data_IF_421137167127
#
_entry.id   IF_421137167127
#
_cell.length_a   1.000
_cell.length_b   1.000
_cell.length_c   1.000
_cell.angle_alpha   90.00
_cell.angle_beta   90.00
_cell.angle_gamma   90.00
#
_symmetry.space_group_name_H-M   'P 1'
#
loop_
_entity.id
_entity.type
_entity.pdbx_description
1 polymer ?
#
# COMPACT_ATOMS: atom_id res chain seq x y z
N UNK A 1 15.74 -4.51 28.72
CA UNK A 1 15.41 -3.70 28.12
C UNK A 1 13.92 -4.67 26.58
N UNK A 2 12.85 -5.34 26.81
CA UNK A 2 12.46 -6.30 25.89
C UNK A 2 11.55 -5.14 24.63
N UNK A 3 12.85 -4.82 23.57
CA UNK A 3 11.77 -4.14 22.34
C UNK A 3 10.64 -5.18 21.76
N UNK A 4 9.57 -5.14 22.35
CA UNK A 4 8.51 -4.70 21.72
C UNK A 4 8.30 -4.62 20.55
N UNK A 5 8.79 -5.16 19.19
CA UNK A 5 8.06 -4.78 17.93
C UNK A 5 6.86 -5.08 17.62
N UNK A 6 6.03 -4.21 17.66
CA UNK A 6 4.51 -4.19 17.64
C UNK A 6 4.90 -4.27 15.85
N UNK A 7 4.65 -5.15 15.35
CA UNK A 7 4.04 -5.36 13.99
C UNK A 7 2.39 -4.69 13.88
N UNK A 8 2.37 -3.38 13.44
CA UNK A 8 1.29 -2.05 12.84
C UNK A 8 1.12 -2.68 11.65
N UNK A 9 0.65 -3.64 11.41
CA UNK A 9 -0.18 -3.64 10.14
C UNK A 9 -1.09 -2.37 9.52
N UNK A 10 -0.53 -1.67 8.60
CA UNK A 10 -1.31 -1.00 8.10
C UNK A 10 -2.57 -1.31 7.58
N UNK A 11 -3.99 -1.29 7.53
CA UNK A 11 -5.23 -0.96 6.03
C UNK A 11 -5.11 0.11 6.34
N UNK A 12 -4.75 0.69 5.00
CA UNK A 12 -6.37 1.84 4.48
C UNK A 12 -7.20 0.88 4.02
N UNK A 13 -8.53 0.55 4.45
CA UNK A 13 -9.30 -0.53 3.66
C UNK A 13 -9.94 0.64 2.60
N UNK A 14 -9.64 0.69 1.56
CA UNK A 14 -10.50 1.07 0.39
C UNK A 14 -11.59 0.33 0.46
N UNK A 15 -12.60 0.62 0.81
CA UNK A 15 -13.94 0.32 0.85
C UNK A 15 -14.72 0.31 -0.17
N UNK A 16 -14.51 -1.33 -0.76
CA UNK A 16 -15.50 -0.94 -2.03
C UNK A 16 -16.30 -2.19 -1.76
N UNK A 17 -17.81 -1.76 -1.74
CA UNK A 17 -18.94 -2.18 -1.84
C UNK A 17 -19.49 -3.36 -1.16
N UNK A 18 -20.80 -2.77 -0.05
CA UNK A 18 -21.77 -3.83 0.01
C UNK A 18 -23.32 -3.34 -0.01
N UNK A 19 -23.73 -3.69 -0.69
CA UNK A 19 -25.33 -2.87 -0.84
C UNK A 19 -26.09 -1.83 0.11
N UNK A 20 -26.73 -0.96 -1.02
CA UNK A 20 -27.59 0.34 -0.45
C UNK A 20 -28.34 0.15 1.13
N UNK A 21 -27.61 1.27 2.05
CA UNK A 21 -28.21 2.05 2.78
C UNK A 21 -28.67 3.00 2.78
N UNK A 22 -30.29 3.69 2.93
CA UNK A 22 -30.58 5.26 3.08
C UNK A 22 -29.90 6.29 2.94
N UNK A 23 -30.36 7.28 1.96
CA UNK A 23 -30.07 8.46 1.69
C UNK A 23 -30.48 9.60 3.12
N UNK A 24 -29.31 10.44 3.76
CA UNK A 24 -29.93 10.81 4.37
C UNK A 24 -29.24 12.72 4.49
N UNK A 25 -30.33 13.53 4.51
CA UNK A 25 -30.25 15.32 4.20
C UNK A 25 -29.55 15.25 5.45
N UNK A 26 -27.93 16.46 5.29
CA UNK A 26 -26.91 16.67 6.14
C UNK A 26 -27.63 17.92 6.72
N UNK A 27 -27.55 17.70 8.17
CA UNK A 27 -28.16 19.30 9.07
C UNK A 27 -26.67 19.51 9.65
N UNK A 28 -26.97 21.12 9.71
CA UNK A 28 -25.91 22.03 9.91
C UNK A 28 -25.13 22.19 11.30
N UNK A 29 -25.49 21.00 12.21
CA UNK A 29 -25.04 20.83 13.38
C UNK A 29 -25.23 18.73 13.75
N UNK A 30 -23.70 18.72 13.15
CA UNK A 30 -23.52 17.28 13.01
C UNK A 30 -23.31 16.83 14.85
N UNK A 31 -24.50 16.32 15.35
CA UNK A 31 -24.50 15.48 16.33
C UNK A 31 -23.92 13.74 16.07
N UNK A 32 -24.43 13.42 15.56
CA UNK A 32 -24.06 12.32 14.88
C UNK A 32 -23.09 11.91 13.69
N UNK A 33 -22.78 11.03 13.50
CA UNK A 33 -21.94 10.54 12.76
C UNK A 33 -21.93 8.82 12.04
N UNK A 34 -22.37 8.51 10.77
CA UNK A 34 -22.36 7.13 10.60
C UNK A 34 -20.67 6.37 10.21
N UNK A 35 -20.20 5.67 10.92
CA UNK A 35 -18.62 5.01 10.96
C UNK A 35 -18.53 3.72 10.39
N UNK A 36 -17.46 3.49 9.71
CA UNK A 36 -17.28 1.58 9.77
C UNK A 36 -16.29 1.43 10.93
N UNK A 37 -16.63 0.27 11.73
CA UNK A 37 -16.03 -0.39 12.59
C UNK A 37 -15.22 -1.85 12.41
N UNK A 38 -14.67 -2.17 12.80
CA UNK A 38 -13.67 -3.57 13.00
C UNK A 38 -14.11 -4.73 14.58
N UNK A 39 -14.92 -5.39 14.34
CA UNK A 39 -14.71 -6.84 15.33
C UNK A 39 -15.07 -7.99 14.51
N UNK A 40 -13.99 -8.78 14.34
CA UNK A 40 -13.64 -9.67 13.18
C UNK A 40 -14.70 -9.67 11.96
N UNK A 41 -15.32 -8.98 11.50
CA UNK A 41 -15.82 -8.60 10.41
C UNK A 41 -16.19 -6.45 10.10
N UNK A 42 -16.08 -5.93 9.53
CA UNK A 42 -16.81 -4.79 9.08
C UNK A 42 -18.15 -4.73 9.19
N UNK A 43 -18.23 -3.13 9.75
CA UNK A 43 -19.32 -3.11 9.88
C UNK A 43 -19.95 -1.81 10.09
N UNK A 44 -21.35 -0.84 9.81
CA UNK A 44 -21.68 0.15 9.65
C UNK A 44 -22.54 0.63 11.49
N UNK A 45 -21.89 1.82 11.93
CA UNK A 45 -22.80 1.98 13.29
C UNK A 45 -23.10 3.41 12.87
N UNK A 46 -24.21 4.24 13.78
CA UNK A 46 -24.06 5.58 14.02
C UNK A 46 -23.79 6.40 15.34
N UNK A 47 -22.94 6.91 15.70
CA UNK A 47 -22.16 7.37 16.90
C UNK A 47 -22.22 9.11 17.56
N UNK A 48 -22.58 9.04 18.47
CA UNK A 48 -22.66 10.71 19.15
C UNK A 48 -21.45 11.22 18.84
N UNK A 49 -21.23 12.33 18.75
CA UNK A 49 -19.73 12.88 18.37
C UNK A 49 -19.90 13.81 19.12
N UNK A 50 -18.60 15.28 19.53
CA UNK A 50 -18.21 15.77 19.84
C UNK A 50 -17.40 16.78 19.30
N UNK A 51 -17.70 18.04 18.93
CA UNK A 51 -16.29 18.94 18.13
C UNK A 51 -15.49 19.69 19.36
N UNK A 52 -13.83 18.90 18.74
CA UNK A 52 -12.92 18.93 19.72
C UNK A 52 -12.44 20.16 19.65
N UNK A 53 -12.01 20.29 18.23
CA UNK A 53 -11.15 21.84 17.36
C UNK A 53 -11.50 22.24 16.20
N UNK A 54 -11.03 23.07 15.45
CA UNK A 54 -11.54 23.54 14.53
C UNK A 54 -9.70 24.74 14.14
N UNK A 55 -9.36 24.64 12.88
CA UNK A 55 -8.29 25.03 12.45
C UNK A 55 -8.51 25.39 10.81
N UNK A 56 -7.68 26.24 10.22
CA UNK A 56 -7.57 26.73 8.95
C UNK A 56 -8.35 25.86 7.95
N UNK A 57 -7.39 24.64 7.81
CA UNK A 57 -8.42 23.70 7.05
C UNK A 57 -9.26 22.39 8.25
N UNK A 58 -9.07 22.25 9.02
CA UNK A 58 -9.73 20.99 9.72
C UNK A 58 -10.89 21.67 10.48
N UNK A 59 -11.79 20.88 10.57
CA UNK A 59 -12.64 20.81 11.97
C UNK A 59 -12.79 19.05 12.22
N UNK A 60 -12.27 19.16 14.03
CA UNK A 60 -11.81 18.07 14.42
C UNK A 60 -13.29 17.56 15.04
N UNK A 61 -13.29 16.45 15.03
CA UNK A 61 -14.47 15.39 16.24
C UNK A 61 -13.75 14.47 17.20
N UNK A 62 -14.28 13.93 17.64
CA UNK A 62 -14.13 12.87 18.75
C UNK A 62 -15.62 12.23 18.90
N UNK A 63 -15.64 10.80 19.24
CA UNK A 63 -16.76 10.17 19.79
C UNK A 63 -17.02 10.27 20.98
N UNK A 64 -18.11 10.48 21.04
CA UNK A 64 -18.78 10.58 22.45
C UNK A 64 -18.65 9.37 23.79
N UNK A 65 -18.20 9.74 24.71
CA UNK A 65 -17.77 8.61 25.61
C UNK A 65 -16.55 8.24 25.56
N UNK A 66 -15.33 8.45 24.86
CA UNK A 66 -14.06 8.14 24.69
C UNK A 66 -13.53 9.16 25.35
N UNK A 67 -12.20 8.96 25.96
CA UNK A 67 -10.98 10.08 26.42
C UNK A 67 -10.45 10.39 25.21
N UNK A 68 -10.08 11.31 25.00
CA UNK A 68 -8.74 12.08 24.46
C UNK A 68 -7.60 13.21 24.73
N UNK A 69 -6.95 12.88 24.34
CA UNK A 69 -5.62 13.80 25.09
C UNK A 69 -5.88 14.92 24.09
N UNK A 70 -6.16 16.11 24.30
CA UNK A 70 -6.53 17.13 23.64
C UNK A 70 -4.52 17.95 23.13
N UNK A 71 -3.63 17.71 24.29
CA UNK A 71 -2.46 17.79 23.36
C UNK A 71 -1.63 16.52 21.98
N UNK A 72 -2.14 15.32 21.92
CA UNK A 72 -2.17 14.88 20.86
C UNK A 72 -2.96 15.25 19.82
N UNK A 73 -4.36 15.58 19.98
CA UNK A 73 -5.29 15.78 18.66
C UNK A 73 -4.36 17.51 18.19
N UNK A 74 -4.12 18.26 19.32
CA UNK A 74 -3.36 19.93 18.20
C UNK A 74 -1.86 19.73 18.21
N UNK A 75 -1.10 17.93 18.42
CA UNK A 75 -0.30 17.33 17.30
C UNK A 75 -0.47 16.95 15.83
N UNK A 76 -1.42 16.43 15.75
CA UNK A 76 -2.05 15.75 14.55
C UNK A 76 -3.01 16.65 13.87
N UNK A 77 -3.05 17.78 14.34
CA UNK A 77 -3.64 19.34 13.68
C UNK A 77 -3.06 19.92 13.25
N UNK A 78 -1.76 20.64 13.86
CA UNK A 78 -0.33 20.84 13.72
C UNK A 78 -0.05 20.72 12.37
N UNK A 79 0.40 18.99 12.43
CA UNK A 79 0.96 18.68 11.39
C UNK A 79 0.31 18.17 10.22
N UNK A 80 -1.21 18.43 10.08
CA UNK A 80 -2.13 18.45 9.02
C UNK A 80 -1.73 19.65 8.30
N UNK A 81 -2.05 21.29 9.17
CA UNK A 81 -1.61 22.29 8.93
C UNK A 81 -0.05 22.68 8.24
N UNK A 82 0.62 22.16 8.80
CA UNK A 82 1.82 22.27 8.38
C UNK A 82 1.97 21.84 6.52
N UNK A 83 1.48 20.87 6.54
CA UNK A 83 1.23 20.40 5.05
C UNK A 83 0.74 20.39 4.32
N UNK A 84 -0.36 20.80 4.69
CA UNK A 84 -1.81 20.84 3.47
C UNK A 84 -1.41 21.71 2.47
N UNK A 85 -0.66 22.63 2.43
CA UNK A 85 -0.56 23.50 1.40
C UNK A 85 0.45 22.55 0.14
N UNK A 86 1.31 21.68 0.76
CA UNK A 86 2.08 20.85 0.11
C UNK A 86 1.59 19.98 -0.41
N UNK A 87 0.24 19.18 0.16
CA UNK A 87 -0.41 17.94 -0.44
C UNK A 87 -0.98 18.16 -1.09
N UNK A 88 -1.81 19.57 -1.06
CA UNK A 88 -2.40 19.86 -2.25
C UNK A 88 -1.93 20.40 -3.89
N UNK A 89 -0.58 20.36 -3.83
CA UNK A 89 0.31 21.20 -4.26
C UNK A 89 0.61 19.39 -5.43
N UNK A 90 1.34 18.88 -4.43
CA UNK A 90 1.74 17.68 -5.14
C UNK A 90 0.72 16.89 -5.49
N UNK A 91 -0.46 16.28 -5.17
CA UNK A 91 -1.52 15.57 -5.41
C UNK A 91 -2.67 15.96 -6.11
N UNK A 92 -2.97 17.60 -5.70
CA UNK A 92 -4.10 18.31 -6.40
C UNK A 92 -5.51 18.39 -5.17
N UNK A 93 -6.23 19.17 -5.72
CA UNK A 93 -7.94 19.45 -4.90
C UNK A 93 -8.41 18.40 -4.22
N UNK A 94 -9.10 18.22 -2.93
CA UNK A 94 -9.86 17.79 -2.16
C UNK A 94 -11.35 18.44 -3.21
N UNK A 95 -12.89 17.71 -2.69
CA UNK A 95 -14.07 18.31 -2.85
C UNK A 95 -14.52 18.94 -1.67
N UNK A 96 -15.90 19.55 -1.56
CA UNK A 96 -16.16 20.53 -0.23
C UNK A 96 -17.75 20.15 -0.59
N UNK A 97 -18.04 18.24 -0.33
CA UNK A 97 -19.23 17.99 -0.45
C UNK A 97 -20.54 18.94 0.40
N UNK A 98 -19.97 19.23 1.85
CA UNK A 98 -20.81 20.37 2.72
C UNK A 98 -20.68 21.48 2.41
N UNK A 99 -20.00 22.03 1.81
CA UNK A 99 -19.45 23.42 1.93
C UNK A 99 -19.10 24.31 3.04
N UNK A 100 -18.15 23.33 3.92
CA UNK A 100 -17.51 23.92 5.05
C UNK A 100 -16.05 24.14 5.06
N UNK A 101 -15.72 24.09 3.81
CA UNK A 101 -14.71 24.64 3.65
C UNK A 101 -13.01 23.92 3.70
N UNK A 102 -13.47 22.77 4.66
CA UNK A 102 -12.19 21.89 5.84
C UNK A 102 -12.65 20.70 5.72
N UNK A 103 -11.25 19.93 6.12
CA UNK A 103 -11.62 18.32 6.24
C UNK A 103 -11.91 18.14 7.04
N UNK A 104 -12.56 17.20 7.90
CA UNK A 104 -13.36 16.71 9.35
C UNK A 104 -12.33 15.40 9.39
N UNK A 105 -11.47 15.65 10.70
CA UNK A 105 -11.01 14.68 11.01
C UNK A 105 -12.03 13.66 12.41
N UNK A 106 -12.58 12.47 12.05
CA UNK A 106 -13.16 12.10 13.27
C UNK A 106 -12.46 11.15 13.86
N UNK A 107 -11.95 10.78 15.03
CA UNK A 107 -11.06 10.19 16.24
C UNK A 107 -12.29 9.20 16.79
N UNK A 108 -12.64 7.93 16.03
CA UNK A 108 -13.78 7.25 17.18
C UNK A 108 -12.83 5.54 17.25
N UNK A 109 -13.64 4.78 17.82
CA UNK A 109 -13.14 3.35 18.47
C UNK A 109 -13.27 2.49 17.17
N UNK A 110 -11.89 2.58 16.23
CA UNK A 110 -12.34 1.71 15.19
C UNK A 110 -12.00 0.25 15.56
N UNK A 111 -11.18 -0.06 16.33
CA UNK A 111 -10.86 -1.19 16.71
C UNK A 111 -11.48 -1.47 17.77
N UNK A 112 -11.84 -2.93 17.93
CA UNK A 112 -12.75 -3.66 18.75
C UNK A 112 -11.30 -3.91 19.93
N UNK A 113 -10.35 -4.25 19.12
CA UNK A 113 -9.47 -4.88 20.45
C UNK A 113 -7.91 -3.88 18.99
N UNK A 114 -7.00 -3.45 20.41
CA UNK A 114 -5.90 -3.46 19.70
C UNK A 114 -4.25 -4.10 19.85
N UNK A 115 -4.73 -5.49 20.43
CA UNK A 115 -3.85 -6.28 20.72
C UNK A 115 -3.54 -7.31 19.81
N UNK A 116 -4.33 -7.38 18.73
CA UNK A 116 -4.35 -8.46 17.27
C UNK A 116 -3.09 -8.49 16.53
N UNK A 117 -3.27 -9.28 15.49
CA UNK A 117 -2.23 -9.13 14.12
C UNK A 117 -2.66 -7.96 13.21
N UNK A 118 -3.88 -7.27 13.08
CA UNK A 118 -4.05 -6.32 11.98
C UNK A 118 -4.78 -5.42 12.72
N UNK A 119 -4.22 -4.38 12.89
CA UNK A 119 -4.64 -3.46 13.32
C UNK A 119 -5.19 -2.06 12.30
N UNK A 120 -6.72 -1.34 12.41
CA UNK A 120 -6.66 -0.34 11.70
C UNK A 120 -6.37 1.22 12.18
N UNK A 121 -5.75 1.65 11.20
CA UNK A 121 -5.14 3.34 12.01
C UNK A 121 -6.04 4.49 11.59
N UNK A 122 -6.64 4.49 10.60
CA UNK A 122 -7.43 5.20 9.80
C UNK A 122 -8.19 4.74 9.09
N UNK A 123 -8.82 5.08 8.29
CA UNK A 123 -9.66 4.97 6.65
C UNK A 123 -9.86 6.90 6.36
N UNK A 124 -10.36 6.42 4.73
CA UNK A 124 -11.37 7.29 3.71
C UNK A 124 -11.78 6.34 3.55
N UNK A 125 -13.34 6.69 3.87
CA UNK A 125 -14.54 6.36 3.06
C UNK A 125 -14.83 6.78 1.79
N UNK A 126 -14.88 6.31 0.55
CA UNK A 126 -15.29 7.54 -0.83
C UNK A 126 -16.62 7.65 -1.11
N UNK A 127 -17.72 6.54 -0.06
CA UNK A 127 -18.88 6.99 -0.36
C UNK A 127 -19.49 8.26 0.91
N UNK A 128 -18.55 8.73 1.44
CA UNK A 128 -18.86 10.31 2.03
C UNK A 128 -18.67 10.95 1.11
N UNK A 129 -17.78 11.54 -0.32
CA UNK A 129 -18.32 12.10 -1.25
C UNK A 129 -19.17 12.21 -2.04
N UNK A 130 -19.77 10.99 -1.98
CA UNK A 130 -21.02 10.91 -3.02
C UNK A 130 -22.02 11.35 -2.38
N UNK A 131 -23.07 12.13 -3.11
CA UNK A 131 -23.94 13.13 -2.33
C UNK A 131 -25.28 11.90 -2.16
N UNK A 132 -25.46 11.62 -1.09
CA UNK A 132 -26.71 11.09 -0.65
C UNK A 132 -26.47 9.36 -0.38
N UNK A 133 -24.99 9.36 -0.24
CA UNK A 133 -24.53 8.16 -0.08
C UNK A 133 -23.92 7.64 1.48
N UNK A 134 -23.06 8.17 1.95
CA UNK A 134 -22.90 8.22 3.70
C UNK A 134 -23.04 9.80 4.14
N UNK A 135 -21.88 10.30 5.25
CA UNK A 135 -21.91 11.97 5.81
C UNK A 135 -22.27 12.84 4.70
N UNK A 136 -21.52 12.60 3.62
CA UNK A 136 -21.79 14.07 2.57
C UNK A 136 -20.55 14.49 2.64
N UNK A 137 -19.51 14.43 3.24
CA UNK A 137 -18.47 15.26 3.77
C UNK A 137 -16.99 14.50 3.94
N UNK A 138 -16.11 15.35 3.64
CA UNK A 138 -14.29 15.50 3.63
C UNK A 138 -13.96 14.68 4.94
N UNK A 139 -14.50 13.40 5.12
CA UNK A 139 -13.91 12.88 6.35
C UNK A 139 -12.77 11.47 6.59
N UNK A 140 -12.10 11.85 7.82
CA UNK A 140 -10.56 11.20 7.92
C UNK A 140 -10.73 10.82 8.95
N UNK A 141 -11.22 9.47 8.91
CA UNK A 141 -11.57 8.38 10.38
C UNK A 141 -9.99 8.11 10.89
N UNK A 142 -10.10 8.22 12.24
CA UNK A 142 -8.60 7.39 12.98
C UNK A 142 -9.28 7.37 14.42
N UNK A 143 -8.21 5.69 14.31
CA UNK A 143 -8.59 5.65 15.65
C UNK A 143 -8.04 6.45 16.94
N UNK A 144 -8.70 6.34 17.88
CA UNK A 144 -9.04 7.09 19.24
C UNK A 144 -7.93 6.30 20.03
N UNK A 145 -7.94 4.91 20.30
CA UNK A 145 -6.96 4.86 21.32
C UNK A 145 -5.49 4.57 20.68
N UNK A 146 -5.07 4.67 19.44
CA UNK A 146 -4.03 4.63 18.72
C UNK A 146 -3.74 6.07 18.83
N UNK A 147 -4.50 6.99 18.72
CA UNK A 147 -3.95 8.70 19.02
C UNK A 147 -3.87 9.06 20.57
N UNK A 148 -4.29 8.03 21.23
CA UNK A 148 -3.89 7.95 23.12
C UNK A 148 -2.67 7.01 23.08
N UNK A 149 -2.26 6.60 22.32
CA UNK A 149 -1.09 5.62 22.43
C UNK A 149 0.41 5.97 21.64
N UNK A 150 -0.09 7.03 20.15
CA UNK A 150 1.10 7.13 19.23
C UNK A 150 0.61 8.00 18.69
N UNK A 151 0.36 9.32 18.92
CA UNK A 151 0.07 10.66 17.88
C UNK A 151 0.71 11.10 17.17
N UNK A 152 2.58 10.82 16.93
CA UNK A 152 3.41 11.05 15.94
C UNK A 152 3.02 9.89 14.62
N UNK A 153 2.07 8.55 14.94
CA UNK A 153 1.54 7.33 14.02
C UNK A 153 0.51 7.68 13.67
N UNK A 154 -0.59 8.16 14.32
CA UNK A 154 -1.49 8.89 13.13
C UNK A 154 -1.34 10.36 12.92
N UNK A 155 -0.43 11.46 13.29
CA UNK A 155 -0.27 12.18 12.19
C UNK A 155 0.17 12.14 10.79
N UNK A 156 0.78 11.03 10.78
CA UNK A 156 1.51 10.65 9.60
C UNK A 156 0.10 9.68 8.74
N UNK A 157 -0.87 8.95 9.82
CA UNK A 157 -1.72 8.14 8.93
C UNK A 157 -2.92 9.13 8.26
N UNK A 158 -3.09 10.35 9.17
CA UNK A 158 -4.26 11.71 8.64
C UNK A 158 -3.61 12.20 7.42
N UNK A 159 -1.95 12.25 7.04
CA UNK A 159 -1.16 12.42 5.84
C UNK A 159 -1.82 11.52 4.32
N UNK A 160 -1.20 10.11 5.02
CA UNK A 160 -1.71 9.24 3.81
C UNK A 160 -3.04 8.97 3.84
N UNK A 161 -3.96 8.89 4.59
CA UNK A 161 -5.61 9.09 3.86
C UNK A 161 -6.30 10.16 3.52
N UNK A 162 -5.77 11.25 3.74
CA UNK A 162 -5.66 12.82 2.95
C UNK A 162 -5.40 12.37 1.45
N UNK A 163 -4.00 11.73 1.21
CA UNK A 163 -3.84 11.82 -0.49
C UNK A 163 -5.01 10.96 -1.15
N UNK A 164 -5.37 9.70 0.09
CA UNK A 164 -6.79 8.74 -0.85
C UNK A 164 -7.52 9.82 -1.29
N UNK A 165 -8.17 10.64 -0.19
CA UNK A 165 -9.58 11.80 -0.31
C UNK A 165 -9.02 12.36 -1.52
N UNK A 166 -8.01 13.20 -2.06
CA UNK A 166 -7.76 13.72 -2.88
C UNK A 166 -7.89 13.03 -4.01
N UNK A 167 -7.04 11.91 -3.87
CA UNK A 167 -6.77 11.29 -5.42
C UNK A 167 -8.15 10.58 -5.72
N UNK A 168 -9.14 9.97 -5.05
CA UNK A 168 -10.70 9.71 -5.49
C UNK A 168 -11.21 11.22 -6.59
N UNK A 169 -11.32 12.43 -5.83
CA UNK A 169 -11.70 13.58 -6.13
C UNK A 169 -11.32 13.73 -7.95
N UNK A 170 -9.48 13.44 -7.95
CA UNK A 170 -8.96 13.95 -9.15
C UNK A 170 -9.05 13.01 -10.02
N UNK A 171 -9.24 11.66 -9.73
CA UNK A 171 -9.46 10.32 -10.37
C UNK A 171 -10.80 9.88 -11.03
N UNK A 172 -11.47 9.43 -9.51
CA UNK A 172 -12.72 8.93 -9.81
C UNK A 172 -13.38 10.40 -9.95
N UNK A 173 -14.06 10.96 -9.38
CA UNK A 173 -15.27 12.20 -8.93
C UNK A 173 -14.93 13.18 -10.69
N UNK A 174 -13.43 13.79 -10.95
CA UNK A 174 -13.22 14.42 -11.87
C UNK A 174 -13.00 13.56 -13.29
N UNK A 175 -12.18 12.87 -13.59
CA UNK A 175 -12.34 11.49 -14.44
C UNK A 175 -13.79 10.74 -14.95
N UNK A 176 -13.92 10.05 -13.92
CA UNK A 176 -14.86 8.79 -13.84
C UNK A 176 -13.80 7.56 -14.14
N UNK A 177 -12.52 7.78 -13.40
CA UNK A 177 -11.73 6.15 -13.67
C UNK A 177 -10.82 6.25 -11.96
N UNK A 178 -11.09 5.54 -11.33
CA UNK A 178 -10.07 4.91 -10.17
C UNK A 178 -8.65 4.74 -10.77
N UNK A 179 -7.71 5.26 -9.60
CA UNK A 179 -6.52 4.85 -10.13
C UNK A 179 -6.02 3.44 -9.59
N UNK A 180 -5.49 2.69 -10.12
CA UNK A 180 -5.16 1.19 -9.60
C UNK A 180 -4.25 1.57 -7.94
N UNK A 181 -4.60 0.31 -7.24
CA UNK A 181 -4.89 0.10 -5.74
C UNK A 181 -3.13 0.35 -5.98
N UNK A 182 -2.46 0.07 -6.64
CA UNK A 182 -0.82 -0.65 -6.25
C UNK A 182 -0.54 1.09 -6.33
N UNK A 183 -0.85 2.17 -6.86
CA UNK A 183 -0.44 3.34 -7.46
C UNK A 183 -0.67 3.96 -6.26
N UNK A 184 -2.31 3.78 -6.09
CA UNK A 184 -3.21 5.19 -4.74
C UNK A 184 -2.10 4.15 -3.80
N UNK A 185 -2.27 3.43 -3.31
CA UNK A 185 -1.18 3.10 -1.82
C UNK A 185 0.17 3.56 -2.16
N UNK A 186 0.82 3.40 -3.38
CA UNK A 186 2.58 3.84 -3.13
C UNK A 186 2.35 5.49 -3.41
N UNK A 187 1.41 6.04 -3.95
CA UNK A 187 1.12 7.98 -3.53
C UNK A 187 1.05 8.35 -2.13
N UNK A 188 0.12 7.23 -1.58
CA UNK A 188 -0.08 7.61 -0.36
C UNK A 188 0.99 7.08 0.49
N UNK A 189 1.60 6.07 0.70
CA UNK A 189 3.36 5.86 0.85
C UNK A 189 4.21 6.99 0.85
N UNK A 190 3.90 7.88 -0.27
CA UNK A 190 4.96 8.79 -0.24
C UNK A 190 4.60 10.23 0.28
N UNK A 191 3.48 9.89 0.67
CA UNK A 191 3.40 11.12 1.96
C UNK A 191 3.94 11.41 3.29
N UNK A 192 4.37 9.63 3.63
CA UNK A 192 5.02 9.39 4.83
C UNK A 192 6.61 10.00 4.38
N UNK A 193 7.50 9.31 3.33
CA UNK A 193 8.46 10.02 3.10
C UNK A 193 8.84 11.58 2.93
N UNK A 194 7.80 12.58 2.77
CA UNK A 194 8.09 13.99 2.39
C UNK A 194 7.47 14.34 3.66
N UNK A 195 7.13 13.62 4.65
CA UNK A 195 6.06 14.83 6.18
C UNK A 195 6.48 13.85 7.44
N UNK A 196 6.59 12.50 7.17
CA UNK A 196 6.32 11.48 8.36
C UNK A 196 7.81 10.21 8.47
N UNK A 197 9.14 10.62 9.26
CA UNK A 197 10.08 9.99 9.21
C UNK A 197 10.09 8.92 10.25
N UNK A 198 8.84 8.99 11.02
CA UNK A 198 8.59 8.12 11.94
C UNK A 198 8.51 6.57 11.11
N UNK A 199 6.81 6.99 10.40
CA UNK A 199 6.31 6.03 9.62
C UNK A 199 7.46 5.11 8.48
N UNK A 200 8.01 6.33 7.98
CA UNK A 200 9.14 5.87 6.71
C UNK A 200 10.14 4.85 7.39
N UNK A 201 10.99 5.43 9.01
CA UNK A 201 11.48 4.08 9.21
C UNK A 201 11.18 2.98 9.54
N UNK A 202 9.67 2.54 10.20
CA UNK A 202 8.94 1.59 10.53
C UNK A 202 8.71 0.64 9.05
N UNK A 203 8.37 1.19 7.93
CA UNK A 203 8.31 0.60 6.13
C UNK A 203 9.86 -0.04 6.01
N UNK A 204 11.00 0.93 6.40
CA UNK A 204 12.05 0.31 5.78
C UNK A 204 12.59 -0.93 7.36
N UNK A 205 12.21 -1.09 8.52
CA UNK A 205 12.24 -2.02 9.33
C UNK A 205 11.19 -3.32 8.77
N UNK A 206 10.10 -2.92 8.30
CA UNK A 206 9.23 -4.04 7.66
C UNK A 206 9.71 -4.64 6.28
N UNK A 207 10.31 -3.56 5.81
CA UNK A 207 11.04 -3.99 4.53
C UNK A 207 12.52 -5.17 4.50
N UNK A 208 13.15 -4.79 5.23
CA UNK A 208 14.53 -5.46 5.89
C UNK A 208 13.88 -6.88 6.51
N UNK A 209 12.92 -7.28 6.91
CA UNK A 209 12.23 -8.30 7.53
C UNK A 209 11.83 -9.36 6.36
N UNK A 210 11.08 -8.72 5.00
CA UNK A 210 10.97 -9.41 3.80
C UNK A 210 12.16 -9.72 2.65
N UNK A 211 11.80 -11.22 2.39
CA UNK A 211 12.51 -11.42 0.99
C UNK A 211 11.63 -11.52 -0.13
N UNK A 212 10.60 -11.23 0.13
CA UNK A 212 9.57 -11.40 -1.00
C UNK A 212 9.01 -10.07 -1.24
N UNK A 213 9.13 -9.19 -2.30
CA UNK A 213 8.78 -8.04 -2.61
C UNK A 213 7.62 -7.84 -3.78
N UNK A 214 6.33 -7.00 -3.50
CA UNK A 214 5.02 -7.25 -4.41
C UNK A 214 5.04 -5.68 -4.49
N UNK A 215 4.45 -5.77 -5.72
CA UNK A 215 3.71 -4.14 -6.15
C UNK A 215 1.76 -4.14 -6.31
N UNK A 216 1.98 -5.27 -7.04
CA UNK A 216 0.47 -4.90 -7.95
C UNK A 216 -0.84 -6.10 -7.05
N UNK A 217 -0.05 -7.16 -6.20
CA UNK A 217 -0.86 -8.14 -5.83
C UNK A 217 -1.18 -7.68 -4.46
N UNK A 218 -2.00 -7.13 -4.12
CA UNK A 218 -2.49 -6.98 -2.59
C UNK A 218 -3.04 -7.63 -1.43
N UNK A 219 -3.77 -8.88 -2.36
CA UNK A 219 -4.46 -10.07 -2.23
C UNK A 219 -4.31 -11.37 -2.57
N UNK A 220 -2.49 -11.15 -1.22
CA UNK A 220 -1.70 -12.40 -1.31
C UNK A 220 -2.66 -13.88 -0.29
N UNK A 221 -2.78 -14.59 -0.60
CA UNK A 221 -3.12 -16.33 0.05
C UNK A 221 -2.07 -16.96 0.54
N UNK A 222 -1.16 -15.64 0.94
CA UNK A 222 -0.58 -16.72 1.79
C UNK A 222 -0.54 -16.30 3.22
N UNK A 223 -0.31 -17.40 4.27
CA UNK A 223 -0.25 -17.27 5.57
C UNK A 223 1.46 -17.23 5.60
N UNK A 224 2.11 -16.32 6.31
CA UNK A 224 1.26 -15.75 7.71
C UNK A 224 1.26 -14.12 6.87
N UNK A 225 -0.26 -13.46 6.21
CA UNK A 225 -0.41 -12.10 5.90
C UNK A 225 0.97 -11.56 5.62
N UNK A 226 1.71 -11.44 4.70
CA UNK A 226 2.84 -10.48 4.75
C UNK A 226 2.53 -9.68 4.08
N UNK A 227 1.86 -8.27 4.79
CA UNK A 227 1.90 -7.18 4.43
C UNK A 227 3.51 -6.60 3.73
N UNK A 228 3.32 -7.39 2.46
CA UNK A 228 4.90 -7.16 1.53
C UNK A 228 5.15 -5.53 0.98
N UNK A 229 3.44 -5.58 0.14
CA UNK A 229 3.30 -4.56 -0.61
C UNK A 229 3.66 -3.22 0.28
N UNK A 230 2.87 -2.94 1.20
CA UNK A 230 3.52 -1.38 1.47
C UNK A 230 5.01 -1.12 1.97
N UNK A 231 5.59 -2.14 2.32
CA UNK A 231 6.72 -1.55 2.84
C UNK A 231 7.93 -1.77 1.14
N UNK A 232 7.15 -2.66 0.22
CA UNK A 232 7.95 -2.75 -1.38
C UNK A 232 7.69 -1.07 -2.03
N UNK A 233 6.29 -1.02 -1.33
CA UNK A 233 5.44 0.58 -2.37
C UNK A 233 6.52 1.76 -1.59
N UNK A 234 6.81 2.26 0.00
CA UNK A 234 7.34 2.88 0.92
C UNK A 234 8.59 3.11 0.32
N UNK A 235 9.18 1.63 0.05
CA UNK A 235 10.54 2.08 -0.45
C UNK A 235 11.00 2.22 -1.87
N UNK A 236 10.40 1.61 -2.31
CA UNK A 236 10.35 2.13 -3.63
C UNK A 236 9.70 3.50 -3.83
N UNK A 237 8.75 4.33 -3.81
CA UNK A 237 8.84 5.27 -3.78
C UNK A 237 10.26 6.77 -3.23
N UNK A 238 10.64 5.88 -1.65
CA UNK A 238 11.83 6.52 -1.07
C UNK A 238 13.02 7.00 -2.39
N UNK A 239 13.01 5.49 -2.26
CA UNK A 239 14.45 5.09 -4.37
C UNK A 239 13.74 6.35 -4.85
N UNK A 240 12.64 6.49 -5.52
CA UNK A 240 12.32 7.38 -6.62
C UNK A 240 12.65 8.69 -6.12
N UNK A 241 12.25 9.16 -5.44
CA UNK A 241 12.31 10.20 -4.64
C UNK A 241 14.10 10.84 -4.19
N UNK A 242 15.03 9.78 -3.62
CA UNK A 242 16.03 9.95 -3.23
C UNK A 242 16.87 10.06 -4.88
N UNK A 243 16.37 9.10 -5.87
CA UNK A 243 17.02 8.82 -6.98
C UNK A 243 16.34 10.05 -7.76
N UNK A 244 15.57 11.19 -7.51
CA UNK A 244 15.42 12.29 -8.36
C UNK A 244 15.50 13.40 -7.45
N UNK A 245 16.82 13.19 -6.79
CA UNK A 245 17.79 14.56 -6.13
C UNK A 245 16.45 15.09 -4.88
N UNK A 246 15.89 14.04 -4.19
CA UNK A 246 15.02 14.18 -2.95
C UNK A 246 14.03 15.90 -4.34
N UNK A 247 13.60 15.53 -5.26
CA UNK A 247 12.47 16.41 -5.77
C UNK A 247 11.08 15.91 -5.32
N UNK A 248 10.36 16.98 -5.12
CA UNK A 248 8.81 16.15 -4.39
C UNK A 248 7.86 16.18 -5.82
N UNK A 249 8.50 17.15 -6.82
CA UNK A 249 7.72 17.03 -8.44
C UNK A 249 8.04 15.73 -9.28
N UNK A 250 8.91 14.91 -8.67
CA UNK A 250 8.31 13.53 -9.11
C UNK A 250 7.33 12.80 -8.70
N UNK A 251 6.94 13.30 -7.61
CA UNK A 251 5.52 12.53 -7.14
C UNK A 251 4.57 13.38 -7.62
N UNK A 252 4.52 14.35 -8.24
CA UNK A 252 3.29 15.59 -8.73
C UNK A 252 3.43 14.98 -10.20
N UNK A 253 4.62 14.96 -10.45
CA UNK A 253 4.36 14.68 -11.92
C UNK A 253 3.39 12.68 -12.29
N UNK A 254 3.83 11.95 -11.21
CA UNK A 254 3.05 11.09 -11.11
C UNK A 254 1.53 11.33 -11.28
N UNK A 255 1.06 12.42 -9.94
CA UNK A 255 -0.04 12.09 -9.73
C UNK A 255 -0.78 13.04 -10.97
N UNK A 256 -0.63 14.19 -11.20
CA UNK A 256 -0.75 14.69 -12.01
C UNK A 256 -0.86 14.33 -14.11
N UNK A 257 -0.38 13.09 -14.07
CA UNK A 257 0.33 12.41 -15.21
C UNK A 257 -1.12 12.00 -16.18
N UNK A 258 -1.08 12.35 -17.52
CA UNK A 258 -2.20 11.73 -18.36
C UNK A 258 -2.09 10.50 -19.26
N UNK A 259 -1.11 10.19 -18.04
CA UNK A 259 -1.01 8.58 -19.32
C UNK A 259 -2.18 7.87 -18.79
N UNK A 260 -2.79 6.86 -19.61
CA UNK A 260 -3.95 5.85 -19.42
C UNK A 260 -3.38 4.66 -18.42
N UNK A 261 -2.01 4.28 -18.46
CA UNK A 261 -1.61 2.94 -17.57
C UNK A 261 -1.34 3.75 -16.24
N UNK A 262 -1.06 3.25 -15.26
CA UNK A 262 -0.38 3.78 -14.26
C UNK A 262 0.79 3.54 -14.04
N UNK A 263 1.31 2.57 -14.80
CA UNK A 263 2.79 2.56 -14.54
C UNK A 263 3.80 3.56 -15.57
N UNK A 264 3.07 3.75 -16.35
CA UNK A 264 3.55 4.62 -17.76
C UNK A 264 3.66 6.39 -16.81
N UNK A 265 2.62 6.78 -15.85
CA UNK A 265 2.63 7.54 -15.40
C UNK A 265 4.15 7.54 -14.63
N UNK A 266 4.40 6.92 -13.77
CA UNK A 266 5.14 6.50 -12.78
C UNK A 266 7.02 6.68 -14.10
N UNK A 267 7.38 5.53 -15.37
CA UNK A 267 7.78 5.84 -15.92
C UNK A 267 8.43 7.31 -16.48
N UNK A 268 7.06 7.97 -16.69
CA UNK A 268 7.82 9.17 -17.32
C UNK A 268 7.68 10.13 -16.60
N UNK A 269 7.28 10.00 -15.21
CA UNK A 269 7.91 10.68 -14.29
C UNK A 269 9.10 10.97 -13.57
N UNK A 270 9.76 9.55 -13.45
CA UNK A 270 11.18 8.97 -13.27
C UNK A 270 12.13 9.49 -13.95
N UNK A 271 11.99 9.29 -15.52
CA UNK A 271 12.43 10.49 -16.34
C UNK A 271 14.31 8.98 -16.76
N UNK A 272 13.75 7.80 -16.17
CA UNK A 272 14.67 7.01 -16.79
C UNK A 272 14.60 5.48 -16.35
N UNK A 273 14.91 4.38 -16.90
CA UNK A 273 14.56 3.11 -16.86
C UNK A 273 13.58 3.10 -18.35
N UNK A 274 14.36 2.32 -19.12
CA UNK A 274 13.94 1.96 -20.81
C UNK A 274 12.32 1.71 -20.75
N UNK A 275 11.93 1.18 -19.83
CA UNK A 275 10.97 0.25 -19.75
C UNK A 275 10.38 0.06 -17.97
N UNK A 276 9.37 -0.26 -17.53
CA UNK A 276 8.84 -1.00 -16.07
C UNK A 276 9.64 -1.57 -16.10
N UNK A 277 10.05 -2.68 -16.38
CA UNK A 277 11.03 -3.85 -15.86
C UNK A 277 12.59 -3.33 -15.83
N UNK A 278 13.07 -2.68 -16.52
CA UNK A 278 14.24 -1.66 -16.45
C UNK A 278 13.88 -0.71 -14.79
N UNK A 279 12.89 -0.06 -14.82
CA UNK A 279 12.74 0.37 -13.64
C UNK A 279 12.92 -0.02 -12.55
N UNK A 280 12.23 -1.15 -12.04
CA UNK A 280 12.29 -2.34 -10.93
C UNK A 280 14.02 -2.72 -10.70
N UNK A 281 14.78 -3.01 -12.08
CA UNK A 281 16.07 -3.55 -11.59
C UNK A 281 16.74 -2.59 -10.96
N UNK A 282 16.64 -1.22 -11.59
CA UNK A 282 17.28 0.32 -11.41
C UNK A 282 16.86 0.81 -9.62
N UNK A 283 15.85 0.03 -9.08
CA UNK A 283 15.53 0.02 -7.69
C UNK A 283 15.97 -1.00 -7.12
N UNK A 284 16.12 -1.97 -7.23
CA UNK A 284 16.82 -3.26 -6.57
C UNK A 284 18.18 -2.84 -6.73
N UNK A 285 18.79 -2.42 -7.53
CA UNK A 285 20.46 -2.03 -7.85
C UNK A 285 20.22 -1.03 -7.08
N UNK A 286 19.80 0.43 -6.76
CA UNK A 286 19.49 1.62 -6.03
C UNK A 286 19.64 0.80 -4.37
N UNK A 287 18.50 0.23 -3.95
CA UNK A 287 18.69 -0.52 -2.49
C UNK A 287 20.25 -0.93 -2.18
N UNK A 288 20.64 -2.00 -2.97
CA UNK A 288 21.68 -2.48 -2.89
C UNK A 288 23.08 -1.38 -2.84
N UNK A 289 22.91 -0.70 -3.65
CA UNK A 289 23.75 0.74 -3.32
C UNK A 289 23.46 1.58 -2.32
N UNK A 290 22.89 1.12 -1.30
CA UNK A 290 22.91 2.10 0.06
C UNK A 290 22.36 3.81 -0.48
N UNK A 291 20.87 3.76 -1.78
CA UNK A 291 20.60 4.63 -2.43
C UNK A 291 19.53 5.40 -1.12
N UNK A 292 18.89 4.21 -0.40
CA UNK A 292 17.73 4.92 0.71
C UNK A 292 18.61 3.86 2.12
N UNK A 293 18.78 4.73 2.89
CA UNK A 293 19.44 4.83 4.28
C UNK A 293 18.87 3.54 4.83
N UNK A 294 19.19 2.86 5.27
CA UNK A 294 18.91 1.77 6.44
C UNK A 294 17.85 0.70 5.42
N UNK A 295 17.68 1.06 4.30
CA UNK A 295 17.28 -0.39 3.47
C UNK A 295 17.97 -1.40 2.92
N UNK A 296 17.77 -2.66 3.30
CA UNK A 296 18.59 -3.96 2.51
C UNK A 296 17.60 -4.98 1.41
N UNK A 297 18.20 -5.24 0.61
CA UNK A 297 17.80 -6.72 -0.09
C UNK A 297 17.79 -7.68 0.42
N UNK A 298 17.30 -8.43 0.94
CA UNK A 298 17.77 -10.12 1.29
C UNK A 298 17.30 -11.06 0.51
N UNK A 299 18.42 -12.11 0.56
CA UNK A 299 18.21 -12.92 -0.56
C UNK A 299 17.25 -13.86 -0.13
N UNK A 300 16.37 -14.64 -1.02
CA UNK A 300 15.41 -15.47 -1.31
C UNK A 300 16.29 -16.68 -0.01
N UNK A 301 16.19 -17.39 0.80
CA UNK A 301 16.83 -18.48 1.82
C UNK A 301 15.83 -19.39 1.62
N UNK A 302 15.99 -20.67 1.44
CA UNK A 302 15.08 -21.73 1.07
C UNK A 302 14.93 -22.54 2.29
N UNK A 303 15.19 -21.96 2.72
CA UNK A 303 15.09 -22.76 5.13
C UNK A 303 13.60 -23.32 5.11
N UNK A 304 12.67 -22.71 4.12
CA UNK A 304 11.11 -22.95 4.92
C UNK A 304 10.16 -23.65 3.62
N UNK A 305 10.65 -23.52 2.03
CA UNK A 305 10.05 -23.95 1.16
C UNK A 305 11.56 -23.70 0.40
N UNK A 306 11.29 -25.00 -0.73
CA UNK A 306 12.39 -24.66 -1.82
C UNK A 306 11.14 -23.68 -3.15
N UNK A 307 10.12 -23.67 -2.68
CA UNK A 307 8.99 -23.27 -3.72
C UNK A 307 8.77 -22.17 -3.20
N UNK A 308 8.60 -20.82 -4.30
CA UNK A 308 8.05 -19.57 -4.18
C UNK A 308 6.68 -19.70 -5.03
N UNK A 309 5.44 -18.56 -4.27
CA UNK A 309 4.72 -18.34 -4.99
C UNK A 309 4.68 -16.93 -5.99
N UNK A 310 4.89 -16.95 -7.03
CA UNK A 310 5.57 -15.51 -7.75
C UNK A 310 4.08 -14.67 -8.18
N UNK A 311 3.41 -13.85 -7.74
CA UNK A 311 1.89 -13.28 -8.32
C UNK A 311 2.53 -12.16 -9.52
N UNK A 312 1.98 -11.25 -10.47
CA UNK A 312 1.97 -10.18 -10.74
C UNK A 312 2.70 -9.12 -10.14
N UNK A 313 3.74 -9.13 -10.11
CA UNK A 313 4.67 -7.91 -9.77
C UNK A 313 4.86 -8.34 -9.02
N UNK A 314 5.72 -9.48 -8.33
CA UNK A 314 6.30 -10.24 -7.36
C UNK A 314 7.85 -9.87 -8.09
N UNK A 315 8.96 -9.72 -7.09
CA UNK A 315 10.07 -9.73 -7.37
C UNK A 315 10.54 -10.74 -5.89
N UNK A 316 11.69 -11.62 -6.36
CA UNK A 316 12.36 -12.10 -5.64
C UNK A 316 13.85 -11.66 -6.06
N UNK A 317 14.72 -11.94 -4.63
CA UNK A 317 16.39 -11.60 -5.13
C UNK A 317 17.40 -13.07 -4.61
N UNK A 318 17.80 -13.26 -5.71
CA UNK A 318 18.51 -14.54 -5.05
C UNK A 318 19.44 -14.19 -5.98
N UNK A 319 20.99 -15.04 -4.88
CA UNK A 319 22.68 -15.27 -5.35
C UNK A 319 22.96 -15.81 -6.50
N UNK A 320 21.91 -17.40 -6.57
CA UNK A 320 22.22 -18.20 -7.88
C UNK A 320 21.10 -18.44 -8.78
N UNK A 321 20.53 -18.57 -9.73
CA UNK A 321 19.37 -19.18 -10.99
C UNK A 321 18.21 -18.93 -9.98
N UNK A 322 16.84 -18.52 -10.10
CA UNK A 322 15.50 -19.12 -9.71
C UNK A 322 15.54 -20.13 -11.48
N UNK A 323 14.78 -21.13 -10.74
CA UNK A 323 14.16 -22.15 -11.93
C UNK A 323 12.97 -21.87 -11.73
N UNK A 324 12.18 -21.72 -13.01
CA UNK A 324 10.87 -22.00 -12.66
C UNK A 324 10.80 -23.59 -13.63
N UNK A 325 9.77 -24.33 -12.77
CA UNK A 325 9.58 -25.63 -13.34
C UNK A 325 9.03 -25.77 -14.65
N UNK A 326 9.57 -26.41 -15.54
CA UNK A 326 9.27 -26.80 -16.96
C UNK A 326 7.67 -26.89 -17.16
N UNK A 327 6.66 -27.87 -16.00
CA UNK A 327 5.19 -27.62 -16.00
C UNK A 327 4.66 -26.86 -15.12
N UNK A 328 5.40 -25.51 -15.36
CA UNK A 328 4.73 -24.29 -14.63
C UNK A 328 3.37 -23.85 -15.88
N UNK A 329 2.16 -23.85 -15.21
CA UNK A 329 1.26 -23.43 -16.01
C UNK A 329 1.63 -21.58 -16.86
N UNK A 330 1.79 -21.42 -17.44
CA UNK A 330 2.36 -20.50 -18.18
C UNK A 330 1.00 -19.77 -19.38
N UNK A 331 0.16 -20.33 -19.29
CA UNK A 331 -1.44 -19.88 -20.27
C UNK A 331 -1.75 -18.36 -19.48
N UNK A 332 -2.39 -18.28 -20.29
CA UNK A 332 -2.94 -16.43 -19.67
C UNK A 332 -3.74 -16.06 -18.62
N UNK A 333 -3.40 -15.41 -17.63
CA UNK A 333 -3.30 -14.96 -16.38
C UNK A 333 -3.34 -16.15 -15.08
N UNK A 334 -2.40 -16.83 -14.83
CA UNK A 334 -2.35 -17.61 -13.92
C UNK A 334 -2.61 -16.70 -12.04
N UNK A 335 -2.99 -17.54 -11.52
CA UNK A 335 -2.84 -16.50 -10.31
C UNK A 335 -1.58 -16.49 -9.11
N UNK A 336 -1.01 -17.28 -9.52
CA UNK A 336 0.44 -17.38 -9.23
C UNK A 336 1.32 -18.07 -10.09
N UNK A 337 2.70 -18.25 -10.32
CA UNK A 337 3.81 -19.14 -10.91
C UNK A 337 4.64 -19.69 -10.12
N UNK A 338 4.72 -20.67 -9.98
CA UNK A 338 5.26 -21.77 -9.00
C UNK A 338 6.87 -21.78 -9.54
N UNK A 339 7.72 -20.90 -8.54
CA UNK A 339 8.98 -21.70 -8.90
C UNK A 339 9.94 -22.00 -7.92
N UNK A 340 10.90 -22.97 -8.25
CA UNK A 340 12.10 -23.43 -6.72
C UNK A 340 12.74 -22.41 -7.42
N UNK A 341 13.61 -22.18 -6.10
CA UNK A 341 14.53 -21.46 -6.25
C UNK A 341 15.67 -22.49 -5.20
N UNK A 342 16.40 -22.34 -5.86
CA UNK A 342 17.89 -22.99 -5.46
C UNK A 342 19.15 -22.52 -5.21
N UNK A 343 20.11 -22.99 -4.01
CA UNK A 343 21.40 -21.83 -4.05
C UNK A 343 22.36 -22.91 -4.99
N UNK A 344 23.39 -22.57 -6.07
CA UNK A 344 24.14 -23.68 -6.47
C UNK A 344 24.80 -24.45 -6.33
N UNK A 345 25.21 -24.99 -4.73
CA UNK A 345 25.30 -25.95 -4.45
C UNK A 345 24.99 -27.63 -4.28
N UNK A 346 23.67 -27.64 -5.09
CA UNK A 346 22.86 -29.44 -5.44
C UNK A 346 23.31 -29.23 -6.30
N UNK A 347 24.15 -30.09 -6.79
CA UNK A 347 23.98 -30.69 -8.12
C UNK A 347 22.91 -31.85 -7.95
N UNK A 348 21.33 -31.81 -8.80
CA UNK A 348 20.72 -32.95 -9.15
C UNK A 348 21.60 -34.17 -10.36
N UNK A 349 22.16 -35.30 -9.84
CA UNK A 349 21.62 -36.42 -10.15
C UNK A 349 20.47 -36.63 -10.13
N UNK A 350 19.65 -37.45 -11.09
CA UNK A 350 18.36 -37.95 -10.76
C UNK A 350 18.43 -39.00 -11.94
N UNK A 351 19.03 -40.25 -11.68
CA UNK A 351 18.02 -41.62 -12.92
C UNK A 351 17.83 -42.55 -12.21
N UNK A 352 16.20 -42.72 -12.27
CA UNK A 352 15.76 -43.92 -11.96
C UNK A 352 14.15 -44.26 -12.79
N UNK A 353 13.78 -44.72 -13.44
CA UNK A 353 13.16 -45.93 -13.58
C UNK A 353 12.30 -46.23 -12.45
N UNK A 354 10.95 -45.89 -12.99
CA UNK A 354 10.29 -47.13 -13.88
C UNK A 354 9.06 -46.62 -14.60
N UNK A 355 8.42 -47.36 -15.63
CA UNK A 355 7.27 -47.43 -16.28
C UNK A 355 5.64 -47.83 -16.12
N UNK A 356 4.85 -47.09 -16.17
CA UNK A 356 3.57 -47.71 -16.70
C UNK A 356 2.26 -46.25 -16.90
N UNK A 357 2.02 -46.41 -17.87
CA UNK A 357 0.68 -45.35 -18.61
C UNK A 357 0.35 -44.53 -17.70
N UNK A 358 -0.43 -43.18 -18.26
CA UNK A 358 -1.02 -43.16 -19.78
C UNK A 358 -0.82 -41.48 -19.84
N UNK A 359 -0.88 -41.19 -21.47
CA UNK A 359 -1.07 -40.02 -21.81
C UNK A 359 -1.21 -38.48 -21.57
N UNK A 360 -0.31 -37.97 -22.42
CA UNK A 360 -0.48 -36.50 -22.99
C UNK A 360 0.89 -35.24 -21.71
N UNK A 361 1.68 -35.65 -21.64
CA UNK A 361 2.98 -34.59 -21.11
C UNK A 361 3.91 -34.60 -22.24
N UNK A 362 4.26 -33.80 -23.04
CA UNK A 362 5.41 -33.12 -24.21
C UNK A 362 6.31 -32.98 -23.38
N UNK A 363 7.11 -33.96 -23.19
CA UNK A 363 8.43 -33.79 -22.09
C UNK A 363 9.67 -32.76 -23.44
N UNK A 364 9.83 -31.72 -23.11
CA UNK A 364 10.71 -30.88 -23.73
C UNK A 364 11.87 -31.49 -23.15
N UNK A 365 12.91 -32.36 -23.76
CA UNK A 365 14.12 -32.92 -23.45
C UNK A 365 15.05 -31.40 -24.24
N UNK A 366 15.88 -30.67 -23.35
CA UNK A 366 16.76 -30.36 -24.26
C UNK A 366 18.05 -29.85 -23.52
N UNK A 367 18.97 -30.82 -23.63
CA UNK A 367 21.04 -30.60 -23.84
C UNK A 367 21.00 -29.08 -23.61
N UNK A 368 20.31 -27.74 -23.41
CA UNK A 368 21.04 -26.68 -23.40
C UNK A 368 21.57 -26.35 -22.57
N UNK A 369 22.56 -25.54 -22.14
CA UNK A 369 23.26 -24.80 -21.21
C UNK A 369 22.22 -23.86 -20.40
N UNK A 370 22.00 -23.86 -18.98
CA UNK A 370 21.02 -22.83 -18.39
C UNK A 370 21.03 -21.57 -18.83
N UNK A 371 19.85 -20.70 -19.52
CA UNK A 371 19.92 -19.43 -19.54
C UNK A 371 19.82 -18.18 -18.18
N UNK A 372 20.47 -17.44 -17.74
CA UNK A 372 20.04 -16.91 -16.47
C UNK A 372 19.09 -16.22 -16.66
N UNK A 373 18.03 -15.76 -15.94
CA UNK A 373 17.20 -15.15 -16.77
C UNK A 373 16.55 -14.36 -14.92
N UNK A 374 16.72 -13.18 -15.25
CA UNK A 374 16.18 -12.14 -13.71
C UNK A 374 14.43 -12.33 -14.65
N UNK A 375 13.22 -12.55 -14.03
CA UNK A 375 12.13 -12.88 -13.88
C UNK A 375 11.64 -11.67 -13.21
N UNK A 376 11.24 -10.88 -14.04
CA UNK A 376 10.35 -10.18 -14.16
C UNK A 376 8.95 -10.07 -14.79
N UNK A 377 7.93 -10.46 -13.39
CA UNK A 377 6.88 -10.50 -14.15
C UNK A 377 6.14 -9.60 -14.40
N UNK A 378 5.56 -9.11 -15.88
CA UNK A 378 5.04 -7.77 -16.07
C UNK A 378 3.67 -7.73 -15.21
N UNK A 379 2.84 -6.89 -15.42
CA UNK A 379 1.59 -6.15 -14.83
C UNK A 379 0.55 -7.04 -15.32
N UNK A 380 0.40 -7.90 -16.30
CA UNK A 380 -0.06 -8.67 -16.91
C UNK A 380 0.11 -10.20 -16.40
N UNK A 381 0.96 -10.33 -15.68
CA UNK A 381 1.08 -12.23 -15.00
C UNK A 381 2.19 -12.50 -16.50
N UNK A 382 2.76 -12.01 -17.37
CA UNK A 382 3.48 -12.51 -18.73
C UNK A 382 4.67 -12.26 -18.01
N UNK A 383 5.45 -13.64 -18.12
CA UNK A 383 6.72 -13.71 -18.28
C UNK A 383 7.73 -12.93 -19.57
N UNK A 384 8.43 -11.87 -19.23
CA UNK A 384 9.38 -11.14 -20.40
C UNK A 384 10.53 -11.72 -19.94
N UNK A 385 11.19 -12.55 -20.91
CA UNK A 385 12.38 -13.27 -20.80
C UNK A 385 13.50 -12.30 -21.24
N UNK A 386 14.84 -12.44 -20.31
CA UNK A 386 15.60 -11.80 -20.75
C UNK A 386 17.10 -12.82 -20.82
#
# INVERSE_FOLDING_TARGET
MSKFLLLISFISIVFFNSCSESVYKVSANRNDFYVMRINGSQYAEKIKIFKVEETANLIIYAESGYSINYNYVIYVAKKFEDNYSKMINIYGNHTDVDKNGKIIILFQKINANISGNSIVMGYFLPNDLIYGDFNNAEILYMDINLLNKNPQLIAGTVLHEFQHLINFNVNYIKKGKDMSLWLNESLSESTSILFDSYMTRNRIEEFNNINYYCFYTWDLPFYPNMFVNYPSASVFMNWLYQKNNRNESVFRNIAHSSESEDYKKVLGAAGYGNNWEGLLINWIDGIKKGQVNGAKINNWNSTWTTTAYLYPGALVYGNSKIHVNPSTDLSGNPQAIRAQIYEDNFIITSRSADNTANENNIYLQTTQKPKYIDLVFDKDGKIKKY
#
